data_IF_867486744573
#
_entry.id   IF_867486744573
#
_cell.length_a   1.000
_cell.length_b   1.000
_cell.length_c   1.000
_cell.angle_alpha   90.00
_cell.angle_beta   90.00
_cell.angle_gamma   90.00
#
_symmetry.space_group_name_H-M   'P 1'
#
loop_
_entity.id
_entity.type
_entity.pdbx_description
1 polymer ?
#
# COMPACT_ATOMS: atom_id res chain seq x y z
N UNK A 1 5.59 10.87 1.28
CA UNK A 1 5.02 9.94 1.64
C UNK A 1 3.70 11.19 1.77
N UNK A 2 3.86 11.93 3.17
CA UNK A 2 2.95 12.45 3.57
C UNK A 2 2.58 11.77 4.58
N UNK A 3 3.14 10.49 4.83
CA UNK A 3 2.50 9.73 6.49
C UNK A 3 2.80 10.60 7.54
N UNK A 4 2.25 10.49 8.44
CA UNK A 4 2.82 10.88 10.06
C UNK A 4 2.82 9.93 11.26
N UNK A 5 3.78 9.89 11.96
CA UNK A 5 3.90 8.96 12.92
C UNK A 5 4.45 9.51 14.56
N UNK A 6 4.02 9.34 15.15
CA UNK A 6 4.30 9.84 16.49
C UNK A 6 5.85 9.41 16.91
N UNK A 7 5.82 7.93 17.06
CA UNK A 7 7.02 7.30 16.86
C UNK A 7 7.87 6.80 16.08
N UNK A 8 9.42 6.44 15.73
CA UNK A 8 10.05 6.17 14.87
C UNK A 8 9.77 5.72 13.68
N UNK A 9 9.80 6.53 12.69
CA UNK A 9 9.61 6.09 11.26
C UNK A 9 9.92 6.37 9.99
N UNK A 10 10.14 5.74 9.17
CA UNK A 10 11.19 6.28 7.91
C UNK A 10 10.44 5.20 6.66
N UNK A 11 10.44 5.93 5.06
CA UNK A 11 9.98 5.34 4.29
C UNK A 11 11.64 4.82 3.89
N UNK A 12 11.57 3.24 3.98
CA UNK A 12 12.72 2.14 3.43
C UNK A 12 12.46 2.12 1.90
N UNK A 13 13.83 2.38 1.40
CA UNK A 13 13.49 2.44 -0.15
C UNK A 13 14.96 1.52 -0.74
N UNK A 14 14.92 0.87 -1.28
CA UNK A 14 15.62 0.84 -2.17
C UNK A 14 15.83 0.48 -3.82
N UNK A 15 15.64 1.84 -4.19
CA UNK A 15 15.80 2.01 -6.13
C UNK A 15 16.09 0.73 -7.11
N UNK A 16 17.64 1.02 -6.78
CA UNK A 16 18.65 -0.20 -7.18
C UNK A 16 17.62 -1.61 -7.01
N UNK A 17 16.89 -2.16 -6.35
CA UNK A 17 16.33 -3.09 -6.38
C UNK A 17 15.52 -3.36 -7.87
N UNK A 18 14.56 -2.40 -8.43
CA UNK A 18 14.44 -2.59 -9.84
C UNK A 18 15.21 -3.17 -11.13
N UNK A 19 16.61 -3.02 -10.67
CA UNK A 19 17.68 -3.34 -12.13
C UNK A 19 18.49 -4.85 -11.30
N UNK A 20 17.78 -5.27 -10.74
CA UNK A 20 18.51 -6.57 -9.72
C UNK A 20 17.37 -7.93 -10.18
N UNK A 21 18.73 -9.23 -9.99
CA UNK A 21 17.22 -10.47 -9.99
C UNK A 21 17.03 -10.86 -8.49
N UNK A 22 15.82 -11.52 -8.60
CA UNK A 22 15.60 -11.84 -7.62
C UNK A 22 16.47 -12.53 -6.20
N UNK A 23 17.60 -13.28 -6.89
CA UNK A 23 18.74 -13.53 -6.24
C UNK A 23 19.26 -12.50 -5.82
N UNK A 24 20.23 -11.62 -6.52
CA UNK A 24 20.91 -10.66 -5.99
C UNK A 24 19.88 -9.52 -5.42
N UNK A 25 18.66 -9.30 -5.27
CA UNK A 25 17.82 -8.87 -4.01
C UNK A 25 17.67 -9.98 -2.66
N UNK A 26 17.79 -11.18 -2.94
CA UNK A 26 17.43 -11.89 -1.88
C UNK A 26 18.90 -11.78 -0.82
N UNK A 27 20.50 -11.40 -1.81
CA UNK A 27 21.50 -11.55 -1.09
C UNK A 27 22.31 -10.39 -0.91
N UNK A 28 21.49 -9.40 -1.25
CA UNK A 28 21.90 -7.55 -1.41
C UNK A 28 21.38 -6.40 -0.40
N UNK A 29 20.09 -6.79 -0.37
CA UNK A 29 19.20 -5.81 -0.13
C UNK A 29 17.97 -6.12 1.17
N UNK A 30 17.56 -7.88 1.13
CA UNK A 30 16.74 -8.11 1.50
C UNK A 30 16.78 -8.40 3.01
N UNK A 31 18.30 -9.06 3.71
CA UNK A 31 18.85 -8.89 4.96
C UNK A 31 18.93 -7.19 5.75
N UNK A 32 19.60 -6.42 4.94
CA UNK A 32 19.48 -5.43 5.46
C UNK A 32 18.40 -4.40 5.35
N UNK A 33 17.45 -4.64 4.52
CA UNK A 33 15.98 -4.30 4.34
C UNK A 33 15.24 -4.77 5.79
N UNK A 34 15.23 -6.07 5.93
CA UNK A 34 15.06 -6.49 7.12
C UNK A 34 15.72 -5.96 8.58
N UNK A 35 17.01 -5.69 8.69
CA UNK A 35 17.25 -5.35 9.61
C UNK A 35 16.96 -4.18 9.63
N UNK A 36 17.32 -2.98 8.99
CA UNK A 36 16.25 -1.64 9.28
C UNK A 36 14.54 -1.67 9.73
N UNK A 37 13.91 -2.52 9.16
CA UNK A 37 12.55 -2.79 9.68
C UNK A 37 12.61 -2.76 11.42
N UNK A 38 13.55 -3.98 11.53
CA UNK A 38 13.72 -3.70 13.05
C UNK A 38 14.02 -2.81 14.16
N UNK A 39 14.64 -1.42 13.37
CA UNK A 39 15.31 -0.52 13.88
C UNK A 39 14.09 0.15 14.06
N UNK A 40 12.78 0.42 13.16
CA UNK A 40 11.32 1.29 13.45
C UNK A 40 10.27 0.77 14.08
N UNK A 41 9.45 1.83 14.73
CA UNK A 41 8.19 1.50 15.42
C UNK A 41 6.97 1.26 14.12
N UNK A 42 7.45 2.14 12.98
CA UNK A 42 6.42 2.03 11.95
C UNK A 42 7.26 1.89 10.68
N UNK A 43 7.67 0.73 9.75
CA UNK A 43 8.10 0.35 8.76
C UNK A 43 7.55 0.47 7.47
N UNK A 44 7.83 1.25 6.05
CA UNK A 44 7.07 1.63 5.36
C UNK A 44 8.17 1.37 4.05
N UNK A 45 8.04 0.27 3.28
CA UNK A 45 8.41 -0.21 2.13
C UNK A 45 8.20 0.94 0.33
N UNK A 46 9.15 1.92 0.27
CA UNK A 46 8.83 2.52 -0.95
C UNK A 46 9.34 1.61 -2.40
N UNK A 47 8.30 0.94 -2.91
CA UNK A 47 8.33 0.47 -3.63
C UNK A 47 7.84 0.59 -5.09
N UNK A 48 9.07 0.78 -5.76
CA UNK A 48 8.85 1.62 -7.14
C UNK A 48 9.48 0.76 -8.39
N UNK A 49 8.23 1.05 -8.93
CA UNK A 49 7.83 0.41 -10.41
C UNK A 49 8.08 -1.19 -10.44
N UNK A 50 7.85 -1.89 -12.21
CA UNK A 50 7.15 -2.93 -12.03
C UNK A 50 8.63 -3.54 -11.89
N UNK A 51 9.50 -3.29 -12.04
CA UNK A 51 11.07 -4.07 -12.09
C UNK A 51 11.22 -4.49 -10.26
N UNK A 52 10.60 -4.30 -9.59
CA UNK A 52 10.32 -4.66 -8.29
C UNK A 52 9.09 -5.97 -7.89
N UNK A 53 8.04 -6.07 -8.94
CA UNK A 53 6.93 -7.10 -8.77
C UNK A 53 7.90 -8.13 -8.50
N UNK A 54 8.57 -9.05 -8.78
CA UNK A 54 9.62 -9.89 -8.78
C UNK A 54 10.05 -10.26 -7.48
N UNK A 55 10.19 -8.97 -6.32
CA UNK A 55 10.75 -9.20 -5.39
C UNK A 55 9.52 -9.01 -4.06
N UNK A 56 8.35 -8.87 -4.65
CA UNK A 56 7.05 -9.05 -3.48
C UNK A 56 7.22 -10.05 -2.21
N UNK A 57 7.16 -10.87 -3.20
CA UNK A 57 7.07 -12.56 -1.57
C UNK A 57 8.55 -12.23 -0.74
N UNK A 58 9.40 -11.48 -1.00
CA UNK A 58 10.86 -11.25 -0.13
C UNK A 58 10.34 -10.09 0.55
N UNK A 59 9.77 -9.09 0.31
CA UNK A 59 9.28 -8.12 1.05
C UNK A 59 8.29 -8.45 1.87
N UNK A 60 7.35 -9.45 1.68
CA UNK A 60 6.36 -9.70 2.46
C UNK A 60 6.16 -10.69 3.38
N UNK A 61 7.60 -10.93 3.17
CA UNK A 61 8.16 -12.33 4.38
C UNK A 61 9.04 -11.50 5.56
N UNK A 62 9.18 -10.49 5.29
CA UNK A 62 9.84 -9.63 6.93
C UNK A 62 8.82 -9.22 7.55
N UNK A 63 8.95 -10.08 8.73
CA UNK A 63 7.86 -9.87 9.56
C UNK A 63 7.86 -7.92 9.94
N UNK A 64 8.93 -7.94 10.72
CA UNK A 64 8.51 -6.02 10.58
C UNK A 64 8.16 -5.24 9.84
N UNK A 65 8.00 -5.34 8.74
CA UNK A 65 8.07 -4.78 7.50
C UNK A 65 6.34 -4.21 7.80
N UNK A 66 5.76 -2.69 8.10
CA UNK A 66 4.42 -2.79 8.30
C UNK A 66 3.69 -2.36 7.00
N UNK A 67 4.06 -1.94 6.19
CA UNK A 67 3.03 -1.26 5.28
C UNK A 67 4.72 -1.22 3.80
N UNK A 68 3.35 -1.28 2.46
CA UNK A 68 4.32 -1.09 1.42
C UNK A 68 3.41 -0.05 0.46
N UNK A 69 4.19 0.95 0.12
CA UNK A 69 3.72 1.85 -0.68
C UNK A 69 4.13 1.73 -2.02
N UNK A 70 3.24 1.59 -3.27
CA UNK A 70 3.21 1.26 -4.81
C UNK A 70 3.42 2.68 -5.36
N UNK A 71 4.50 2.98 -6.39
CA UNK A 71 4.45 3.39 -6.81
C UNK A 71 4.94 3.11 -8.14
N UNK A 72 3.86 3.16 -9.56
CA UNK A 72 4.12 2.59 -10.80
C UNK A 72 5.28 3.24 -11.83
N UNK A 73 5.88 3.96 -11.38
CA UNK A 73 7.10 4.77 -12.16
C UNK A 73 6.04 5.45 -13.40
N UNK A 74 7.20 6.20 -14.27
CA UNK A 74 6.51 6.79 -15.66
C UNK A 74 6.09 5.44 -16.57
N UNK A 75 5.18 6.02 -17.37
CA UNK A 75 4.72 5.36 -18.67
C UNK A 75 4.04 3.91 -18.28
N UNK A 76 3.70 3.71 -16.88
CA UNK A 76 2.92 2.78 -16.67
C UNK A 76 1.16 3.07 -16.30
N UNK A 77 0.10 2.14 -16.10
CA UNK A 77 -1.14 2.26 -15.22
C UNK A 77 -0.49 3.45 -14.15
N UNK A 78 -2.17 4.32 -14.11
CA UNK A 78 -2.12 5.00 -12.76
C UNK A 78 -2.04 4.15 -11.04
N UNK A 79 -1.82 4.73 -9.86
CA UNK A 79 -1.69 3.99 -8.75
C UNK A 79 -2.85 3.24 -8.81
N UNK A 80 -4.06 3.72 -8.66
CA UNK A 80 -5.59 3.37 -9.01
C UNK A 80 -5.99 2.67 -10.06
N UNK A 81 -5.05 1.64 -10.99
CA UNK A 81 -5.80 1.61 -12.01
C UNK A 81 -5.80 -0.13 -11.40
N UNK A 82 -7.21 -0.44 -11.90
CA UNK A 82 -7.50 -2.10 -11.28
C UNK A 82 -6.63 -3.60 -12.06
N UNK A 83 -5.30 -2.79 -12.87
CA UNK A 83 -4.09 -4.13 -12.87
C UNK A 83 -3.29 -4.35 -11.67
N UNK A 84 -3.03 -3.25 -10.84
CA UNK A 84 -2.61 -3.66 -9.99
C UNK A 84 -2.91 -4.30 -8.51
N UNK A 85 -4.37 -4.81 -8.93
CA UNK A 85 -5.18 -5.23 -7.65
C UNK A 85 -4.67 -6.39 -7.14
N UNK A 86 -4.12 -7.05 -8.42
CA UNK A 86 -3.75 -8.17 -7.77
C UNK A 86 -2.30 -8.36 -6.55
N UNK A 87 -1.71 -7.21 -6.64
CA UNK A 87 -0.86 -7.23 -6.01
C UNK A 87 -1.19 -6.58 -4.56
N UNK A 88 -1.99 -5.65 -4.65
CA UNK A 88 -2.45 -5.15 -3.88
C UNK A 88 -3.32 -6.07 -2.35
N UNK A 89 -3.83 -6.91 -3.08
CA UNK A 89 -4.53 -8.11 -2.68
C UNK A 89 -3.73 -9.07 -1.71
N UNK A 90 -2.36 -9.15 -2.87
CA UNK A 90 -1.28 -10.19 -2.09
C UNK A 90 -0.73 -9.67 -0.60
N UNK A 91 -0.58 -7.99 -0.92
CA UNK A 91 0.33 -7.14 0.04
C UNK A 91 -0.56 -6.81 1.61
N UNK A 92 -2.21 -6.95 1.48
CA UNK A 92 -3.46 -7.05 2.31
C UNK A 92 -3.30 -8.63 3.04
N UNK A 93 -3.52 -9.33 2.60
CA UNK A 93 -3.62 -10.75 2.95
C UNK A 93 -2.51 -11.65 3.25
N UNK A 94 -1.00 -10.73 3.07
CA UNK A 94 -0.18 -11.01 4.41
C UNK A 94 -0.34 -10.01 5.35
N UNK A 95 -0.89 -9.72 5.38
CA UNK A 95 -1.10 -9.00 6.58
C UNK A 95 -0.50 -7.46 6.52
N UNK A 96 -0.15 -6.89 5.68
CA UNK A 96 0.37 -5.49 5.27
C UNK A 96 -0.23 -4.48 5.34
N UNK A 97 0.55 -3.21 5.70
CA UNK A 97 -0.42 -1.88 5.17
C UNK A 97 -0.48 -1.62 3.26
N UNK A 98 -1.07 -0.61 2.73
CA UNK A 98 -0.80 -0.70 1.61
C UNK A 98 -0.82 1.37 1.74
N UNK A 99 -0.20 1.69 0.85
CA UNK A 99 0.03 3.07 0.55
C UNK A 99 -0.25 3.40 -0.50
N UNK A 100 -1.49 4.11 -1.44
CA UNK A 100 -1.49 4.78 -2.69
C UNK A 100 -1.39 6.03 -2.58
N UNK A 101 -0.38 6.68 -3.49
CA UNK A 101 -0.50 8.19 -3.44
C UNK A 101 -0.36 8.46 -4.89
N UNK A 102 -1.68 9.70 -4.95
CA UNK A 102 -2.70 10.15 -6.41
C UNK A 102 -3.50 9.21 -6.54
N UNK A 103 -4.25 8.82 -5.88
CA UNK A 103 -5.46 8.21 -6.31
C UNK A 103 -6.43 9.60 -6.62
N UNK A 104 -7.22 8.95 -7.76
CA UNK A 104 -7.89 9.41 -8.72
C UNK A 104 -9.79 10.13 -7.54
N UNK A 105 -9.91 10.94 -7.49
CA UNK A 105 -11.02 11.12 -6.18
C UNK A 105 -11.99 10.16 -6.63
N UNK A 106 -12.72 10.41 -7.90
CA UNK A 106 -13.73 9.26 -8.59
C UNK A 106 -13.54 8.35 -8.39
N UNK A 107 -12.61 7.78 -8.20
CA UNK A 107 -12.23 5.80 -8.02
C UNK A 107 -12.13 6.01 -6.34
N UNK A 108 -11.89 6.60 -5.83
CA UNK A 108 -11.62 6.26 -4.23
C UNK A 108 -13.03 5.73 -3.79
N UNK A 109 -14.23 5.52 -3.94
CA UNK A 109 -15.05 4.21 -3.80
C UNK A 109 -15.18 2.73 -4.28
N UNK A 110 -14.41 2.69 -5.61
CA UNK A 110 -14.39 1.78 -6.49
C UNK A 110 -12.88 0.98 -5.44
N UNK A 111 -11.63 1.43 -5.16
CA UNK A 111 -10.73 1.02 -4.50
C UNK A 111 -11.53 0.26 -3.12
N UNK A 112 -12.66 1.36 -2.31
CA UNK A 112 -12.16 1.26 -0.79
C UNK A 112 -13.26 -0.56 -0.90
N UNK A 113 -14.23 -0.54 -2.24
CA UNK A 113 -15.50 -1.62 -2.60
C UNK A 113 -14.45 -2.20 -2.90
N UNK A 114 -13.38 -2.91 -3.57
CA UNK A 114 -12.38 -4.09 -4.07
C UNK A 114 -11.35 -4.37 -3.07
N UNK A 115 -10.70 -3.43 -2.33
CA UNK A 115 -9.93 -3.28 -1.25
C UNK A 115 -10.35 -3.66 0.44
N UNK A 116 -9.48 -4.61 0.98
CA UNK A 116 -9.93 -4.34 2.29
C UNK A 116 -9.46 -2.49 3.04
N UNK A 117 -10.15 -2.31 3.47
CA UNK A 117 -9.57 -0.59 4.57
C UNK A 117 -9.40 -0.75 5.36
N UNK A 118 -9.18 -1.82 6.01
CA UNK A 118 -8.11 -2.36 7.00
C UNK A 118 -6.64 -2.13 6.54
N UNK A 119 -5.79 -0.83 6.86
CA UNK A 119 -4.53 -1.19 6.59
C UNK A 119 -4.43 -0.16 5.45
N UNK A 120 -5.37 0.92 4.77
CA UNK A 120 -5.23 1.14 3.11
C UNK A 120 -4.49 2.44 3.92
N UNK A 121 -3.93 3.39 2.88
CA UNK A 121 -3.97 4.87 3.07
C UNK A 121 -4.25 5.27 1.72
N UNK A 122 -5.02 5.81 1.65
CA UNK A 122 -4.63 6.87 -0.18
C UNK A 122 -4.64 8.31 0.26
N UNK A 123 -3.77 8.92 -0.52
CA UNK A 123 -3.83 10.17 -0.76
C UNK A 123 -4.18 10.75 -2.02
N UNK A 124 -5.18 11.94 -2.00
CA UNK A 124 -6.19 12.15 -3.25
C UNK A 124 -6.14 13.60 -3.54
N UNK A 125 -6.47 13.94 -4.12
CA UNK A 125 -6.77 15.85 -4.35
C UNK A 125 -8.21 16.15 -4.67
N UNK A 126 -8.76 17.49 -4.81
CA UNK A 126 -10.40 17.90 -4.80
C UNK A 126 -10.13 19.12 -5.91
N UNK A 127 -10.91 20.06 -6.27
CA UNK A 127 -10.54 20.98 -6.72
C UNK A 127 -11.04 22.05 -5.89
N UNK A 128 -11.68 21.92 -5.06
CA UNK A 128 -12.30 22.81 -3.57
C UNK A 128 -12.08 22.10 -2.58
N UNK A 129 -12.14 22.94 -1.38
CA UNK A 129 -12.03 22.53 0.55
C UNK A 129 -13.70 21.07 0.28
N UNK A 130 -14.66 21.94 0.09
CA UNK A 130 -16.13 21.25 0.18
C UNK A 130 -16.04 19.83 -0.60
N UNK A 131 -15.70 19.77 -1.84
CA UNK A 131 -15.22 18.51 -2.43
C UNK A 131 -14.59 17.77 -1.55
N UNK A 132 -13.55 18.17 -0.98
CA UNK A 132 -12.10 17.05 -0.38
C UNK A 132 -13.14 16.78 1.14
N UNK A 133 -14.35 17.74 1.58
CA UNK A 133 -14.76 17.19 2.99
C UNK A 133 -16.07 16.74 2.85
N UNK A 134 -16.66 16.40 1.54
CA UNK A 134 -17.87 15.71 0.80
C UNK A 134 -17.23 14.20 0.59
N UNK A 135 -15.94 14.24 0.28
CA UNK A 135 -15.53 12.95 -0.18
C UNK A 135 -14.71 12.27 0.87
N UNK A 136 -14.60 12.88 2.39
CA UNK A 136 -14.31 12.17 3.38
C UNK A 136 -15.77 11.97 4.13
N UNK A 137 -16.52 11.93 4.08
CA UNK A 137 -17.69 11.47 4.63
C UNK A 137 -18.72 10.49 3.76
N UNK A 138 -18.38 11.07 2.56
CA UNK A 138 -18.78 9.60 2.00
C UNK A 138 -17.69 8.14 1.61
N UNK A 139 -16.11 8.82 1.63
CA UNK A 139 -15.09 7.35 2.51
C UNK A 139 -15.55 6.55 3.89
N UNK A 140 -16.07 7.59 4.93
CA UNK A 140 -16.11 6.87 6.03
C UNK A 140 -17.26 5.84 5.93
N UNK A 141 -18.16 6.62 5.51
CA UNK A 141 -19.70 5.70 4.83
C UNK A 141 -19.35 4.14 4.20
N UNK A 142 -18.57 4.52 3.01
CA UNK A 142 -18.00 3.40 2.36
C UNK A 142 -17.43 2.40 3.03
N UNK A 143 -16.14 2.66 3.84
CA UNK A 143 -15.56 2.19 4.63
C UNK A 143 -16.51 1.27 5.57
N UNK A 144 -17.15 1.83 5.94
CA UNK A 144 -18.39 1.63 7.26
C UNK A 144 -19.09 0.42 6.65
N UNK A 145 -19.89 0.50 5.56
CA UNK A 145 -20.62 -0.25 4.45
C UNK A 145 -19.38 -2.01 4.16
N UNK A 146 -18.43 -1.40 3.83
CA UNK A 146 -17.44 -2.34 3.56
C UNK A 146 -17.04 -3.15 4.50
N UNK A 147 -16.72 -3.02 5.79
CA UNK A 147 -16.32 -3.54 7.29
C UNK A 147 -17.90 -4.13 7.62
N UNK A 148 -18.72 -3.75 7.36
CA UNK A 148 -20.27 -4.50 8.10
C UNK A 148 -20.01 -6.03 6.95
N UNK A 149 -20.00 -5.92 5.81
CA UNK A 149 -19.96 -6.48 4.20
C UNK A 149 -19.22 -7.90 4.85
N UNK A 150 -17.93 -7.34 4.78
CA UNK A 150 -16.84 -8.11 5.69
C UNK A 150 -17.41 -9.26 6.91
N UNK A 151 -17.54 -8.81 7.46
CA UNK A 151 -17.82 -9.14 8.94
C UNK A 151 -19.38 -10.30 8.77
N UNK A 152 -20.33 -9.83 8.39
CA UNK A 152 -21.66 -10.64 7.84
C UNK A 152 -21.34 -12.01 6.63
N UNK A 153 -20.36 -11.70 6.17
CA UNK A 153 -19.49 -12.57 5.30
C UNK A 153 -19.10 -13.81 5.83
N UNK A 154 -18.35 -13.66 6.83
CA UNK A 154 -17.40 -14.09 8.03
C UNK A 154 -18.22 -14.97 9.13
N UNK A 155 -19.27 -14.45 9.15
CA UNK A 155 -20.48 -15.18 10.44
C UNK A 155 -20.99 -16.05 9.53
N UNK A 156 -21.41 -16.35 8.18
CA UNK A 156 -22.15 -17.40 7.58
C UNK A 156 -21.43 -18.47 7.49
N UNK A 157 -19.98 -18.60 7.57
CA UNK A 157 -18.86 -19.92 7.24
C UNK A 157 -18.58 -20.24 8.59
#
# INVERSE_FOLDING_TARGET
MGLWSIENWYPIQCDFAYMISPKQFEELVLPFLAEQCCWLDHSVYHWDGPGQLNHLDMLLSIPELDAVQWTPGAGNPPVDDPCWYPYYKRIQTAGKGLVLLGVAAKNVERIIRDLSPKGLFMATSCASEDEARELLKLAERWTLERLHEVAMTTRTL
#
